data_IF_656367294206
#
_entry.id   IF_656367294206
#
_cell.length_a   1.000
_cell.length_b   1.000
_cell.length_c   1.000
_cell.angle_alpha   90.00
_cell.angle_beta   90.00
_cell.angle_gamma   90.00
#
_symmetry.space_group_name_H-M   'P 1'
#
loop_
_entity.id
_entity.type
_entity.pdbx_description
1 polymer ?
#
# COMPACT_ATOMS: atom_id res chain seq x y z
N UNK A 1 -16.12 -8.61 -11.72
CA UNK A 1 -16.87 -8.19 -10.70
C UNK A 1 -16.48 -6.73 -11.06
N UNK A 2 -17.37 -5.96 -10.38
CA UNK A 2 -17.48 -4.46 -10.49
C UNK A 2 -16.09 -3.98 -9.84
N UNK A 3 -15.15 -3.13 -10.03
CA UNK A 3 -13.77 -2.57 -9.79
C UNK A 3 -14.31 -1.75 -8.78
N UNK A 4 -13.45 -1.65 -7.45
CA UNK A 4 -13.71 -0.70 -6.25
C UNK A 4 -12.50 0.52 -6.93
N UNK A 5 -12.80 1.41 -8.18
CA UNK A 5 -11.75 2.19 -7.82
C UNK A 5 -12.20 3.80 -7.27
N UNK A 6 -11.67 3.15 -5.79
CA UNK A 6 -11.87 3.68 -4.73
C UNK A 6 -9.51 4.60 -4.52
N UNK A 7 -9.70 5.90 -4.55
CA UNK A 7 -8.33 6.41 -4.38
C UNK A 7 -8.68 7.46 -2.93
N UNK A 8 -7.47 7.07 -1.73
CA UNK A 8 -8.39 7.86 -0.50
C UNK A 8 -7.53 9.52 -0.62
N UNK A 9 -8.35 10.27 -0.07
CA UNK A 9 -8.27 11.42 -0.68
C UNK A 9 -7.02 11.68 0.84
N UNK A 10 -6.14 12.85 0.12
CA UNK A 10 -4.80 12.83 1.17
C UNK A 10 -5.39 13.26 2.10
N UNK A 11 -6.63 14.53 2.21
CA UNK A 11 -6.59 15.16 3.78
C UNK A 11 -7.65 13.63 4.43
N UNK A 12 -7.82 12.58 4.13
CA UNK A 12 -8.53 11.67 4.69
C UNK A 12 -7.33 10.82 5.37
N UNK A 13 -6.24 10.43 4.43
CA UNK A 13 -5.05 9.80 5.06
C UNK A 13 -4.09 10.70 6.24
N UNK A 14 -4.15 11.97 6.28
CA UNK A 14 -3.91 12.91 7.30
C UNK A 14 -4.58 13.09 8.47
N UNK A 15 -6.11 12.94 8.06
CA UNK A 15 -6.66 13.13 9.35
C UNK A 15 -7.31 11.74 10.18
N UNK A 16 -6.88 10.73 9.59
CA UNK A 16 -6.81 9.17 9.79
C UNK A 16 -5.70 9.41 11.07
N UNK A 17 -4.94 9.54 10.60
CA UNK A 17 -3.46 9.90 10.86
C UNK A 17 -3.19 10.69 12.18
N UNK A 18 -4.17 11.42 12.43
CA UNK A 18 -4.14 12.34 13.27
C UNK A 18 -5.80 11.73 14.75
N UNK A 19 -6.45 11.61 14.42
CA UNK A 19 -7.72 11.82 14.74
C UNK A 19 -7.78 10.05 15.73
N UNK A 20 -7.48 8.88 14.60
CA UNK A 20 -7.59 7.53 14.56
C UNK A 20 -6.75 7.50 16.59
N UNK A 21 -5.10 7.69 15.93
CA UNK A 21 -5.16 7.87 17.52
C UNK A 21 -5.35 7.85 18.52
N UNK A 22 -5.68 9.37 18.76
CA UNK A 22 -6.21 9.93 19.66
C UNK A 22 -7.45 9.30 20.15
N UNK A 23 -8.24 9.08 19.34
CA UNK A 23 -9.10 8.12 19.85
C UNK A 23 -9.12 6.95 20.40
N UNK A 24 -7.97 6.58 19.97
CA UNK A 24 -7.18 5.08 20.18
C UNK A 24 -6.84 5.27 21.62
N UNK A 25 -6.08 6.09 21.69
CA UNK A 25 -5.97 6.40 23.68
C UNK A 25 -6.84 6.49 24.54
N UNK A 26 -7.60 7.67 24.02
CA UNK A 26 -8.69 7.44 25.32
C UNK A 26 -9.43 6.44 25.46
N UNK A 27 -9.56 5.54 24.18
CA UNK A 27 -10.14 4.15 24.20
C UNK A 27 -9.50 3.45 24.93
N UNK A 28 -8.04 2.95 24.94
CA UNK A 28 -7.32 2.29 25.57
C UNK A 28 -7.02 2.80 27.04
N UNK A 29 -7.20 3.61 27.36
CA UNK A 29 -7.26 4.12 28.78
C UNK A 29 -8.40 4.08 30.08
N UNK A 30 -9.42 3.45 29.10
CA UNK A 30 -10.55 3.64 29.82
C UNK A 30 -10.08 1.82 30.76
N UNK A 31 -10.84 2.02 31.82
CA UNK A 31 -10.49 0.78 32.86
C UNK A 31 -11.49 -0.24 32.02
N UNK A 32 -10.77 -1.72 31.98
CA UNK A 32 -11.03 -3.02 31.46
C UNK A 32 -12.55 -3.12 32.78
N UNK A 33 -13.27 -3.90 31.68
CA UNK A 33 -14.52 -4.34 32.67
C UNK A 33 -13.68 -5.68 33.21
N UNK A 34 -13.94 -6.14 34.82
CA UNK A 34 -13.42 -6.83 35.38
C UNK A 34 -14.11 -8.24 34.96
N UNK A 35 -14.69 -8.34 33.77
CA UNK A 35 -15.43 -9.79 33.45
C UNK A 35 -15.64 -9.50 32.01
N UNK A 36 -15.21 -10.78 31.85
CA UNK A 36 -14.71 -11.24 29.68
C UNK A 36 -16.44 -10.82 29.44
N UNK A 37 -16.58 -10.35 28.55
CA UNK A 37 -17.95 -10.84 27.58
C UNK A 37 -17.76 -9.63 26.42
N UNK A 38 -18.21 -10.52 26.02
CA UNK A 38 -19.01 -10.68 24.55
C UNK A 38 -19.95 -9.36 23.85
N UNK A 39 -19.03 -8.38 23.35
CA UNK A 39 -19.75 -7.23 22.88
C UNK A 39 -20.54 -7.05 22.00
N UNK A 40 -21.87 -6.88 21.40
CA UNK A 40 -22.33 -6.62 20.47
C UNK A 40 -22.05 -5.72 18.93
N UNK A 41 -21.35 -3.69 19.49
CA UNK A 41 -20.21 -3.93 18.84
C UNK A 41 -19.24 -4.22 18.62
N UNK A 42 -18.76 -4.66 19.20
CA UNK A 42 -17.25 -5.59 18.46
C UNK A 42 -17.37 -6.47 17.73
N UNK A 43 -18.60 -7.53 18.00
CA UNK A 43 -18.87 -8.59 17.31
C UNK A 43 -19.48 -7.79 15.78
N UNK A 44 -20.07 -6.96 15.62
CA UNK A 44 -20.09 -6.09 14.43
C UNK A 44 -18.90 -5.75 13.81
N UNK A 45 -18.47 -5.00 14.83
CA UNK A 45 -17.22 -4.40 14.02
C UNK A 45 -16.58 -5.30 13.42
N UNK A 46 -16.35 -7.08 13.64
CA UNK A 46 -15.24 -7.85 13.36
C UNK A 46 -15.57 -8.68 12.56
N UNK A 47 -17.09 -8.37 12.28
CA UNK A 47 -17.41 -9.13 10.53
C UNK A 47 -17.93 -7.72 9.92
N UNK A 48 -17.77 -6.87 9.96
CA UNK A 48 -17.75 -5.91 9.00
C UNK A 48 -15.75 -6.00 8.55
N UNK A 49 -14.83 -6.10 9.42
CA UNK A 49 -13.61 -5.89 9.06
C UNK A 49 -13.01 -6.90 8.78
N UNK A 50 -14.02 -8.50 9.15
CA UNK A 50 -13.06 -9.90 9.10
C UNK A 50 -14.07 -11.32 8.56
N UNK A 51 -15.57 -10.10 8.43
CA UNK A 51 -16.97 -11.34 7.88
C UNK A 51 -16.44 -12.07 7.33
N UNK A 52 -15.38 -11.73 5.90
CA UNK A 52 -15.20 -12.46 4.50
C UNK A 52 -14.55 -13.69 5.09
N UNK A 53 -13.28 -13.49 6.28
CA UNK A 53 -12.70 -14.80 6.69
C UNK A 53 -13.47 -15.68 7.66
N UNK A 54 -14.67 -15.22 8.36
CA UNK A 54 -15.47 -15.87 9.20
C UNK A 54 -15.00 -15.12 10.77
N UNK A 55 -14.51 -14.28 11.02
CA UNK A 55 -13.61 -13.85 11.87
C UNK A 55 -14.53 -13.40 13.15
N UNK A 56 -15.77 -13.12 12.60
CA UNK A 56 -16.72 -12.89 14.22
C UNK A 56 -17.54 -13.82 14.43
N UNK A 57 -17.44 -15.27 13.66
CA UNK A 57 -17.71 -16.85 14.28
C UNK A 57 -16.73 -17.19 15.28
N UNK A 58 -14.53 -16.98 15.12
CA UNK A 58 -14.49 -17.10 15.58
C UNK A 58 -14.19 -16.24 17.26
N UNK A 59 -14.20 -15.33 16.81
CA UNK A 59 -14.56 -14.22 17.90
C UNK A 59 -15.62 -14.81 19.28
N UNK A 60 -16.83 -15.32 18.88
CA UNK A 60 -17.56 -15.93 19.09
C UNK A 60 -17.47 -17.24 20.11
N UNK A 61 -16.19 -17.88 19.18
CA UNK A 61 -15.22 -19.45 19.73
C UNK A 61 -16.44 -20.45 19.21
N UNK A 62 -16.83 -19.66 17.77
CA UNK A 62 -17.66 -20.99 17.48
C UNK A 62 -16.78 -21.27 15.87
N UNK A 63 -16.75 -22.75 15.95
CA UNK A 63 -15.98 -23.11 14.26
C UNK A 63 -16.50 -22.99 13.10
N UNK A 64 -17.67 -22.38 12.92
CA UNK A 64 -18.75 -22.34 12.02
C UNK A 64 -17.72 -21.05 11.10
N UNK A 65 -17.22 -20.51 11.55
CA UNK A 65 -16.37 -19.16 10.71
C UNK A 65 -15.64 -20.44 9.94
N UNK A 66 -14.91 -21.77 10.11
CA UNK A 66 -14.45 -22.23 9.35
C UNK A 66 -14.80 -22.76 7.26
N UNK A 67 -16.20 -22.19 7.37
CA UNK A 67 -17.12 -22.56 6.71
C UNK A 67 -16.92 -21.21 5.20
N UNK A 68 -16.28 -20.55 5.71
CA UNK A 68 -16.31 -18.81 5.01
C UNK A 68 -14.63 -19.19 4.31
N UNK A 69 -13.51 -19.84 4.82
CA UNK A 69 -12.42 -19.79 4.76
C UNK A 69 -12.26 -20.99 3.54
N UNK A 70 -13.08 -21.89 2.93
CA UNK A 70 -12.83 -22.49 1.39
C UNK A 70 -13.38 -21.60 1.11
N UNK A 71 -14.66 -21.16 0.78
CA UNK A 71 -14.94 -20.36 -0.23
C UNK A 71 -14.21 -18.87 -0.69
N UNK A 72 -13.62 -18.21 0.54
CA UNK A 72 -12.92 -17.11 0.15
C UNK A 72 -11.47 -17.64 -0.31
N UNK A 73 -10.85 -19.14 -0.17
CA UNK A 73 -9.78 -19.39 -1.00
C UNK A 73 -10.22 -19.78 -2.37
N UNK A 74 -11.22 -20.49 -2.30
CA UNK A 74 -11.87 -20.25 -3.80
C UNK A 74 -12.05 -19.02 -4.79
N UNK A 75 -12.34 -18.14 -4.04
CA UNK A 75 -12.58 -16.89 -4.85
C UNK A 75 -10.70 -16.60 -5.44
N UNK A 76 -10.10 -16.49 -4.28
CA UNK A 76 -8.90 -16.13 -4.57
C UNK A 76 -7.98 -17.06 -5.79
N UNK A 77 -8.67 -18.44 -5.95
CA UNK A 77 -8.02 -19.44 -6.98
C UNK A 77 -8.62 -19.20 -7.97
N UNK A 78 -10.08 -18.79 -8.05
CA UNK A 78 -10.94 -18.11 -9.57
C UNK A 78 -10.43 -17.29 -9.81
N UNK A 79 -9.90 -15.94 -9.19
CA UNK A 79 -9.55 -14.79 -10.09
C UNK A 79 -7.86 -14.93 -10.62
N UNK A 80 -7.32 -15.61 -9.68
CA UNK A 80 -5.94 -16.23 -10.38
C UNK A 80 -6.13 -16.68 -11.82
N UNK A 81 -7.29 -17.85 -11.55
CA UNK A 81 -7.37 -18.43 -12.98
C UNK A 81 -8.02 -17.09 -13.94
N UNK A 82 -8.90 -16.63 -13.38
CA UNK A 82 -9.06 -15.37 -14.51
C UNK A 82 -8.52 -14.35 -14.92
N UNK A 83 -6.93 -14.17 -14.07
CA UNK A 83 -5.84 -13.70 -14.65
C UNK A 83 -5.14 -14.11 -15.81
N UNK A 84 -4.87 -15.12 -15.37
CA UNK A 84 -4.05 -16.09 -16.63
C UNK A 84 -4.79 -16.29 -17.90
N UNK A 85 -6.01 -16.92 -17.74
CA UNK A 85 -6.87 -16.54 -19.03
C UNK A 85 -6.73 -15.55 -19.82
N UNK A 86 -7.14 -13.89 -18.88
CA UNK A 86 -7.32 -13.04 -19.09
C UNK A 86 -5.56 -12.62 -20.34
N UNK A 87 -4.87 -12.92 -19.38
CA UNK A 87 -3.17 -12.59 -20.21
C UNK A 87 -3.35 -13.59 -21.82
N UNK A 88 -3.68 -14.62 -22.01
CA UNK A 88 -3.79 -15.58 -22.68
C UNK A 88 -4.69 -14.74 -23.79
N UNK A 89 -6.11 -14.88 -23.22
CA UNK A 89 -6.74 -14.18 -24.13
C UNK A 89 -6.15 -12.92 -24.61
N UNK A 90 -5.60 -11.87 -24.04
CA UNK A 90 -4.81 -10.75 -24.67
C UNK A 90 -3.95 -11.09 -25.94
N UNK A 91 -3.05 -12.17 -25.55
CA UNK A 91 -1.86 -12.61 -26.66
C UNK A 91 -2.62 -13.48 -27.78
N UNK A 92 -3.28 -14.04 -27.81
CA UNK A 92 -4.32 -14.45 -29.14
C UNK A 92 -5.54 -13.27 -29.61
N UNK A 93 -6.37 -12.83 -29.11
CA UNK A 93 -6.64 -11.25 -29.76
C UNK A 93 -5.42 -10.40 -30.39
N UNK A 94 -4.08 -10.03 -29.88
CA UNK A 94 -3.08 -9.34 -30.45
C UNK A 94 -2.61 -10.07 -31.59
N UNK A 95 -2.09 -11.53 -31.78
CA UNK A 95 -1.82 -11.32 -32.67
C UNK A 95 -3.00 -11.63 -33.84
N UNK A 96 -4.65 -11.89 -33.47
CA UNK A 96 -5.38 -12.17 -34.60
C UNK A 96 -5.44 -10.75 -35.24
N UNK A 97 -5.27 -9.63 -34.33
CA UNK A 97 -5.87 -8.35 -34.57
C UNK A 97 -4.39 -7.79 -35.68
N UNK A 98 -3.07 -7.82 -35.11
CA UNK A 98 -1.72 -8.12 -36.10
C UNK A 98 -2.19 -8.83 -37.53
N UNK A 99 -2.84 -10.18 -37.53
CA UNK A 99 -2.82 -10.67 -38.75
C UNK A 99 -4.55 -9.90 -39.69
N UNK A 100 -5.60 -9.45 -39.00
CA UNK A 100 -6.54 -8.82 -39.72
C UNK A 100 -5.64 -7.50 -40.34
N UNK A 101 -5.09 -6.81 -39.97
CA UNK A 101 -4.30 -5.52 -40.38
C UNK A 101 -3.37 -5.89 -41.51
N UNK A 102 -3.06 -6.68 -41.34
CA UNK A 102 -1.79 -7.78 -42.76
C UNK A 102 -3.12 -7.61 -43.66
N UNK A 103 -4.48 -8.53 -43.51
CA UNK A 103 -5.00 -9.17 -44.54
C UNK A 103 -5.75 -7.52 -45.11
N UNK A 104 -6.26 -6.96 -44.43
CA UNK A 104 -7.12 -5.53 -44.83
C UNK A 104 -5.87 -4.74 -45.76
N UNK A 105 -4.41 -4.83 -45.21
CA UNK A 105 -3.41 -3.90 -46.40
C UNK A 105 -3.31 -4.67 -47.47
N UNK A 106 -3.01 -5.76 -47.04
CA UNK A 106 -2.13 -6.84 -48.73
C UNK A 106 -3.00 -7.23 -49.04
N UNK A 107 -4.45 -7.82 -48.94
CA UNK A 107 -5.60 -7.84 -50.38
C UNK A 107 -5.64 -6.99 -51.08
N UNK A 108 -5.93 -5.67 -50.68
CA UNK A 108 -6.53 -4.48 -51.90
C UNK A 108 -4.75 -4.66 -52.25
N UNK A 109 -3.83 -4.37 -51.47
CA UNK A 109 -2.37 -4.11 -52.76
C UNK A 109 -2.45 -5.50 -54.06
N UNK A 110 -2.41 -6.69 -53.51
CA UNK A 110 -2.58 -7.71 -54.36
C UNK A 110 -3.37 -7.89 -55.73
N UNK A 111 -4.87 -7.25 -55.16
CA UNK A 111 -5.89 -7.14 -56.24
C UNK A 111 -5.43 -6.12 -57.35
N UNK A 112 -4.63 -4.98 -56.69
CA UNK A 112 -4.23 -3.71 -57.39
C UNK A 112 -3.34 -4.50 -58.38
N UNK A 113 -2.52 -4.95 -57.98
CA UNK A 113 -1.50 -5.33 -58.48
C UNK A 113 -1.93 -6.49 -59.51
N UNK A 114 -2.63 -7.35 -59.16
CA UNK A 114 -3.31 -8.40 -60.33
C UNK A 114 -3.85 -7.30 -61.30
N UNK A 115 -4.75 -6.54 -61.21
CA UNK A 115 -5.74 -5.85 -62.12
C UNK A 115 -4.84 -4.76 -63.29
N UNK A 116 -3.78 -4.23 -62.32
CA UNK A 116 -2.42 -3.77 -63.16
C UNK A 116 -1.57 -4.45 -64.10
N UNK A 117 -1.56 -5.87 -64.20
CA UNK A 117 -0.85 -6.84 -64.78
C UNK A 117 -0.64 -6.68 -66.07
N UNK A 118 -1.90 -7.65 -66.67
CA UNK A 118 -2.36 -7.24 -68.12
C UNK A 118 -1.56 -6.15 -68.86
N UNK A 119 -2.09 -4.49 -68.09
CA UNK A 119 -1.72 -3.44 -68.76
C UNK A 119 -0.10 -3.17 -69.09
N UNK A 120 0.81 -3.80 -67.72
CA UNK A 120 2.58 -3.73 -67.58
C UNK A 120 2.68 -4.85 -68.92
N UNK A 121 2.32 -6.20 -68.83
CA UNK A 121 2.49 -6.96 -69.82
C UNK A 121 2.63 -6.60 -71.11
N UNK A 122 1.22 -6.04 -71.79
CA UNK A 122 1.30 -5.36 -73.19
C UNK A 122 2.11 -4.11 -72.80
N UNK A 123 2.68 -2.99 -72.58
CA UNK A 123 3.42 -2.21 -72.22
C UNK A 123 4.96 -3.18 -72.37
N UNK A 124 5.01 -4.02 -71.95
CA UNK A 124 6.25 -4.32 -71.85
C UNK A 124 6.64 -4.93 -73.83
N UNK A 125 5.10 -6.03 -74.08
CA UNK A 125 5.48 -6.52 -75.54
C UNK A 125 5.20 -5.15 -76.73
N UNK A 126 4.70 -3.62 -76.16
CA UNK A 126 5.00 -2.91 -77.02
C UNK A 126 6.12 -2.49 -77.21
N UNK A 127 6.73 -2.21 -76.29
CA UNK A 127 8.14 -1.82 -76.17
C UNK A 127 9.46 -2.40 -76.99
N UNK A 128 9.79 -1.06 -77.88
CA UNK A 128 10.69 -1.70 -78.69
C UNK A 128 12.38 -2.37 -78.16
N UNK A 129 12.54 -3.17 -78.53
CA UNK A 129 13.66 -4.12 -78.39
C UNK A 129 15.19 -3.00 -77.92
N UNK A 130 15.78 -3.32 -76.72
CA UNK A 130 17.08 -2.52 -76.50
C UNK A 130 16.89 -1.42 -76.25
N UNK A 131 14.90 -1.15 -75.80
CA UNK A 131 15.12 0.83 -75.65
C UNK A 131 15.26 0.93 -74.12
N UNK A 132 15.22 1.70 -73.41
CA UNK A 132 15.21 2.47 -72.06
C UNK A 132 13.59 2.36 -71.92
N UNK A 133 12.68 2.72 -72.69
CA UNK A 133 10.86 2.02 -72.17
C UNK A 133 10.94 0.26 -71.87
N UNK A 134 11.45 -0.35 -72.35
CA UNK A 134 11.74 -1.95 -72.16
C UNK A 134 11.78 -1.95 -70.90
N UNK A 135 13.17 -1.52 -70.45
CA UNK A 135 13.78 -1.53 -69.21
C UNK A 135 13.34 -1.55 -68.25
N UNK A 136 11.98 -0.58 -68.45
CA UNK A 136 11.28 0.30 -67.54
C UNK A 136 10.34 -0.12 -67.29
N UNK A 137 9.43 -0.19 -68.36
CA UNK A 137 8.49 -1.75 -68.40
C UNK A 137 8.48 -3.10 -67.61
N UNK A 138 9.63 -3.57 -67.91
CA UNK A 138 10.01 -5.22 -67.46
C UNK A 138 10.60 -4.97 -65.59
N UNK A 139 10.99 -3.99 -65.34
CA UNK A 139 11.16 -3.21 -63.75
C UNK A 139 9.80 -2.97 -63.07
N UNK A 140 8.71 -2.28 -63.73
CA UNK A 140 7.46 -2.04 -63.11
C UNK A 140 6.55 -3.33 -63.27
N UNK A 141 6.53 -4.43 -64.45
CA UNK A 141 6.23 -5.69 -64.09
C UNK A 141 7.01 -6.82 -63.32
N UNK A 142 8.10 -6.86 -63.53
CA UNK A 142 8.41 -7.18 -62.07
C UNK A 142 8.24 -6.97 -60.85
N UNK A 143 8.00 -5.49 -60.71
CA UNK A 143 7.78 -4.91 -59.12
C UNK A 143 6.45 -5.40 -58.62
N UNK A 144 5.69 -5.40 -59.75
CA UNK A 144 3.97 -5.95 -59.76
C UNK A 144 3.89 -7.54 -59.76
N UNK A 145 4.71 -8.29 -60.18
CA UNK A 145 4.85 -9.76 -60.00
C UNK A 145 5.56 -9.98 -58.45
N UNK A 146 6.61 -9.09 -57.89
CA UNK A 146 6.83 -9.51 -56.66
C UNK A 146 6.05 -9.14 -55.40
N UNK A 147 5.30 -7.83 -55.83
CA UNK A 147 4.28 -7.85 -55.01
C UNK A 147 3.25 -9.03 -54.54
N UNK A 148 2.57 -9.35 -55.74
CA UNK A 148 1.30 -10.42 -56.06
C UNK A 148 2.21 -11.79 -54.97
N UNK A 149 3.38 -12.22 -55.34
CA UNK A 149 3.97 -13.21 -55.09
C UNK A 149 4.19 -12.94 -53.52
N UNK A 150 4.68 -12.03 -53.15
CA UNK A 150 5.40 -11.87 -51.52
C UNK A 150 3.92 -11.11 -50.71
N UNK A 151 2.76 -10.95 -51.48
CA UNK A 151 1.83 -10.47 -50.90
C UNK A 151 0.93 -11.50 -50.64
N UNK A 152 0.45 -12.46 -51.35
CA UNK A 152 -0.12 -13.38 -51.70
C UNK A 152 0.28 -14.41 -50.12
N UNK A 153 1.76 -14.78 -49.85
CA UNK A 153 2.26 -15.59 -49.10
C UNK A 153 2.16 -15.25 -47.75
N UNK A 154 1.90 -13.69 -47.69
CA UNK A 154 1.41 -12.62 -46.22
C UNK A 154 0.54 -13.00 -45.83
N UNK A 155 -0.96 -12.67 -46.94
CA UNK A 155 -2.43 -12.91 -46.86
C UNK A 155 -2.75 -14.38 -46.65
N UNK A 156 -1.66 -15.27 -47.14
CA UNK A 156 -2.03 -16.89 -47.16
C UNK A 156 -1.32 -16.95 -45.18
N UNK A 157 -0.79 -16.17 -45.23
CA UNK A 157 0.02 -16.45 -43.96
C UNK A 157 -1.02 -15.95 -42.34
N UNK A 158 -1.05 -14.74 -43.00
CA UNK A 158 -2.43 -14.27 -42.33
C UNK A 158 -3.67 -14.68 -42.02
N UNK A 159 -4.17 -15.38 -43.16
CA UNK A 159 -5.99 -16.11 -43.02
C UNK A 159 -5.67 -17.24 -42.70
N UNK A 160 -4.19 -17.98 -42.66
CA UNK A 160 -3.61 -19.04 -41.28
C UNK A 160 -4.44 -18.78 -40.12
N UNK A 161 -3.13 -17.77 -39.69
CA UNK A 161 -3.50 -17.52 -38.61
C UNK A 161 -4.26 -16.74 -37.63
N UNK A 162 -5.36 -16.68 -38.78
CA UNK A 162 -6.66 -16.10 -38.02
C UNK A 162 -7.50 -17.42 -38.18
N UNK A 163 -7.52 -18.23 -38.50
CA UNK A 163 -8.13 -19.33 -38.60
C UNK A 163 -7.52 -20.13 -37.80
N UNK A 164 -6.12 -20.60 -37.21
CA UNK A 164 -5.49 -21.55 -36.30
C UNK A 164 -6.09 -20.54 -34.74
N UNK A 165 -5.55 -19.57 -34.84
CA UNK A 165 -5.78 -18.81 -33.15
C UNK A 165 -6.89 -18.40 -33.17
N UNK A 166 -8.09 -18.18 -33.68
CA UNK A 166 -9.47 -17.95 -33.33
C UNK A 166 -10.41 -18.76 -32.68
N UNK A 167 -10.31 -19.81 -32.70
CA UNK A 167 -10.91 -21.47 -31.98
C UNK A 167 -9.96 -21.26 -30.53
N UNK A 168 -8.99 -21.16 -30.46
CA UNK A 168 -8.51 -20.87 -29.13
C UNK A 168 -8.36 -19.56 -28.19
N UNK A 169 -8.65 -18.31 -29.10
CA UNK A 169 -8.90 -17.10 -28.34
C UNK A 169 -10.52 -17.53 -27.86
N UNK A 170 -10.99 -18.22 -28.36
CA UNK A 170 -13.00 -18.47 -28.19
C UNK A 170 -12.59 -19.19 -27.23
N UNK A 171 -11.82 -20.37 -26.90
CA UNK A 171 -11.70 -21.17 -25.70
C UNK A 171 -11.57 -20.59 -24.35
N UNK A 172 -10.30 -19.51 -24.60
CA UNK A 172 -9.38 -18.46 -23.98
C UNK A 172 -10.83 -17.60 -22.87
N UNK A 173 -11.56 -16.84 -23.88
CA UNK A 173 -11.99 -16.52 -23.78
C UNK A 173 -13.26 -16.94 -22.70
N UNK A 174 -13.85 -18.16 -23.33
CA UNK A 174 -15.05 -18.83 -22.12
C UNK A 174 -14.40 -19.60 -20.84
N UNK A 175 -13.00 -19.59 -21.02
CA UNK A 175 -12.07 -20.18 -20.11
C UNK A 175 -12.33 -18.96 -18.56
N UNK A 176 -11.84 -17.46 -19.24
CA UNK A 176 -11.68 -16.57 -18.45
C UNK A 176 -13.57 -15.87 -17.83
N UNK A 177 -14.52 -16.10 -18.66
CA UNK A 177 -15.63 -16.08 -18.58
C UNK A 177 -16.08 -17.02 -17.34
N UNK A 178 -15.84 -18.41 -17.65
CA UNK A 178 -16.37 -19.52 -16.48
C UNK A 178 -15.58 -18.66 -15.18
N UNK A 179 -14.38 -18.57 -15.10
CA UNK A 179 -13.84 -18.59 -13.89
C UNK A 179 -14.23 -16.62 -12.82
N UNK A 180 -14.35 -15.91 -13.82
CA UNK A 180 -15.03 -14.55 -13.39
C UNK A 180 -16.48 -15.19 -12.63
N UNK A 181 -17.44 -15.42 -13.66
CA UNK A 181 -18.48 -16.20 -13.15
C UNK A 181 -18.12 -17.17 -11.89
N UNK A 182 -17.55 -17.82 -11.87
CA UNK A 182 -17.39 -18.81 -10.52
C UNK A 182 -17.03 -18.21 -9.57
N UNK A 183 -15.81 -17.07 -9.74
CA UNK A 183 -15.27 -15.79 -8.29
C UNK A 183 -16.79 -15.35 -7.74
N UNK A 184 -17.64 -14.96 -9.13
CA UNK A 184 -19.03 -13.72 -8.79
C UNK A 184 -19.80 -15.06 -8.27
N UNK A 185 -19.89 -16.26 -8.05
CA UNK A 185 -20.94 -17.09 -7.38
C UNK A 185 -20.69 -17.10 -5.73
N UNK A 186 -19.18 -17.49 -5.85
CA UNK A 186 -18.69 -17.97 -4.81
C UNK A 186 -18.56 -16.34 -3.52
N UNK A 187 -18.58 -15.48 -4.48
CA UNK A 187 -18.72 -14.10 -3.48
C UNK A 187 -19.92 -13.54 -3.08
N UNK A 188 -20.99 -13.63 -3.69
CA UNK A 188 -22.36 -13.79 -3.45
C UNK A 188 -22.76 -14.78 -2.20
N UNK A 189 -22.75 -15.91 -2.36
CA UNK A 189 -22.23 -16.94 -1.84
C UNK A 189 -21.78 -16.70 -0.04
N UNK A 190 -20.65 -15.96 -0.46
CA UNK A 190 -20.15 -15.95 1.02
C UNK A 190 -20.63 -14.43 2.04
N UNK A 191 -21.09 -13.31 0.73
CA UNK A 191 -21.89 -12.30 1.34
C UNK A 191 -23.38 -12.81 1.74
N UNK A 192 -24.01 -13.46 1.48
CA UNK A 192 -24.83 -14.29 1.67
C UNK A 192 -24.86 -14.23 3.34
N UNK A 193 -23.83 -15.86 2.90
CA UNK A 193 -23.67 -15.89 4.60
C UNK A 193 -23.48 -14.93 5.33
N UNK A 194 -22.73 -14.03 5.26
CA UNK A 194 -22.18 -12.94 6.07
C UNK A 194 -23.42 -12.24 6.39
N UNK A 195 -24.14 -11.68 5.49
CA UNK A 195 -25.55 -10.71 5.68
C UNK A 195 -26.76 -12.05 6.48
N UNK A 196 -26.56 -13.37 6.84
CA UNK A 196 -27.62 -14.23 7.51
C UNK A 196 -26.47 -13.95 9.13
N UNK A 197 -25.27 -13.80 9.32
CA UNK A 197 -24.66 -13.69 10.02
C UNK A 197 -25.02 -12.51 11.11
N UNK A 198 -25.10 -11.50 10.50
CA UNK A 198 -25.04 -10.19 10.79
C UNK A 198 -26.32 -10.05 11.40
N UNK A 199 -27.24 -10.72 10.86
CA UNK A 199 -29.17 -10.53 11.68
C UNK A 199 -28.39 -11.57 12.91
N UNK A 200 -28.27 -12.60 12.78
CA UNK A 200 -27.87 -13.62 14.04
C UNK A 200 -26.69 -13.34 14.93
N UNK A 201 -26.20 -12.19 14.61
CA UNK A 201 -25.12 -11.92 15.60
C UNK A 201 -25.96 -11.31 17.26
N UNK A 202 -26.66 -10.28 17.48
CA UNK A 202 -27.05 -10.36 18.81
C UNK A 202 -27.55 -11.55 19.18
N UNK A 203 -28.43 -12.76 18.77
CA UNK A 203 -28.65 -13.91 19.36
C UNK A 203 -27.39 -14.69 19.37
N UNK A 204 -26.55 -14.99 18.95
CA UNK A 204 -25.21 -15.44 19.00
C UNK A 204 -24.30 -14.89 20.50
N UNK A 205 -24.60 -13.29 20.27
CA UNK A 205 -23.75 -13.15 21.21
C UNK A 205 -24.18 -13.34 22.48
N UNK A 206 -26.00 -13.01 23.27
CA UNK A 206 -26.17 -14.03 24.10
C UNK A 206 -25.87 -15.21 24.23
N UNK A 207 -25.89 -15.92 23.37
CA UNK A 207 -25.75 -17.35 23.49
C UNK A 207 -24.33 -17.61 23.95
N UNK A 208 -23.47 -17.27 23.25
CA UNK A 208 -21.58 -17.07 23.45
C UNK A 208 -21.54 -16.72 25.19
N UNK A 209 -22.53 -15.54 25.17
CA UNK A 209 -22.44 -14.68 26.83
C UNK A 209 -22.74 -15.65 28.38
N UNK A 210 -24.12 -16.42 28.11
CA UNK A 210 -24.29 -18.05 28.41
C UNK A 210 -23.95 -18.61 28.89
N UNK A 211 -23.22 -19.46 27.54
CA UNK A 211 -21.82 -19.88 27.99
C UNK A 211 -20.37 -19.70 28.62
N UNK A 212 -20.65 -18.59 28.84
CA UNK A 212 -19.32 -18.09 29.61
C UNK A 212 -19.50 -18.55 31.30
N UNK A 213 -18.04 -19.13 31.80
CA UNK A 213 -17.91 -19.63 32.81
C UNK A 213 -18.32 -18.41 34.45
N UNK A 214 -19.23 -18.77 35.10
CA UNK A 214 -19.01 -17.67 35.97
C UNK A 214 -17.33 -17.36 36.68
N UNK A 215 -16.60 -17.84 36.78
CA UNK A 215 -15.47 -17.61 37.29
C UNK A 215 -14.32 -18.22 36.10
N UNK A 216 -13.33 -17.64 35.75
CA UNK A 216 -12.33 -18.49 35.07
C UNK A 216 -11.29 -18.98 35.76
N UNK A 217 -11.43 -19.95 35.56
CA UNK A 217 -10.41 -20.78 36.84
C UNK A 217 -9.17 -20.59 35.94
N UNK A 218 -8.57 -19.44 36.48
CA UNK A 218 -7.36 -19.63 35.90
C UNK A 218 -6.18 -21.08 36.11
N UNK A 219 -5.68 -21.54 34.91
CA UNK A 219 -5.20 -22.79 35.29
C UNK A 219 -3.67 -22.52 35.95
N UNK A 220 -3.05 -23.42 36.61
CA UNK A 220 -2.02 -23.26 37.01
C UNK A 220 -1.03 -22.77 36.60
N UNK A 221 -0.51 -23.18 35.12
CA UNK A 221 0.11 -22.64 34.18
C UNK A 221 -0.18 -21.26 33.70
N UNK A 222 -1.46 -20.83 33.44
CA UNK A 222 -1.35 -19.24 33.07
C UNK A 222 -1.13 -18.72 34.61
N UNK A 223 -1.42 -18.82 35.49
CA UNK A 223 -0.99 -17.89 36.70
C UNK A 223 0.40 -17.76 37.01
N UNK A 224 1.38 -19.18 36.52
CA UNK A 224 2.62 -19.26 36.87
C UNK A 224 3.12 -18.11 35.74
N UNK A 225 2.82 -18.11 34.53
CA UNK A 225 2.88 -17.50 33.78
C UNK A 225 2.32 -16.17 33.66
N UNK A 226 2.04 -15.50 34.37
CA UNK A 226 1.43 -13.95 34.90
C UNK A 226 2.21 -14.12 35.58
N UNK A 227 2.58 -14.59 37.28
CA UNK A 227 3.41 -14.32 37.97
C UNK A 227 5.11 -14.05 37.29
N UNK A 228 5.03 -15.24 35.76
CA UNK A 228 7.13 -14.77 35.80
C UNK A 228 6.27 -13.58 34.73
N UNK A 229 5.48 -13.48 33.90
CA UNK A 229 5.32 -12.55 33.19
C UNK A 229 5.25 -10.91 34.24
N UNK A 230 5.00 -11.16 35.43
CA UNK A 230 4.99 -9.87 36.04
C UNK A 230 6.69 -9.54 36.78
N UNK A 231 7.49 -10.52 37.16
CA UNK A 231 8.04 -10.62 37.28
C UNK A 231 9.82 -9.98 36.58
N UNK A 232 9.45 -10.60 35.58
CA UNK A 232 10.49 -10.19 34.15
C UNK A 232 10.04 -9.35 33.36
N UNK A 233 9.09 -8.77 33.52
CA UNK A 233 8.09 -7.54 32.90
C UNK A 233 8.54 -6.05 32.67
N UNK A 234 8.50 -5.75 31.26
CA UNK A 234 9.20 -4.41 31.12
C UNK A 234 8.87 -3.27 32.10
N UNK A 235 9.05 -2.68 33.38
CA UNK A 235 8.89 -1.63 34.21
C UNK A 235 7.22 -0.90 32.56
N UNK A 236 6.84 -0.41 33.95
CA UNK A 236 5.08 -0.01 33.50
C UNK A 236 5.31 1.74 32.67
N UNK A 237 5.19 1.77 31.28
CA UNK A 237 5.81 2.93 30.74
C UNK A 237 5.82 3.87 31.75
N UNK A 238 4.75 4.51 32.72
CA UNK A 238 4.48 5.34 33.64
C UNK A 238 5.87 6.05 34.37
N UNK A 239 6.25 4.48 35.02
CA UNK A 239 7.45 4.55 35.69
C UNK A 239 8.80 5.05 34.88
N UNK A 240 8.94 5.17 33.58
CA UNK A 240 10.10 5.87 32.73
C UNK A 240 10.20 7.36 33.32
N UNK A 241 9.18 7.88 33.60
CA UNK A 241 9.17 9.22 33.37
C UNK A 241 9.42 10.03 34.46
N UNK A 242 10.40 10.75 34.54
CA UNK A 242 11.15 11.33 35.67
C UNK A 242 10.55 12.67 35.62
N UNK A 243 10.69 13.02 34.48
CA UNK A 243 10.62 14.68 33.66
C UNK A 243 9.74 14.94 32.50
N UNK A 244 9.43 16.11 32.07
CA UNK A 244 8.69 16.56 31.30
C UNK A 244 8.81 15.99 29.26
N UNK A 245 9.65 15.84 29.75
CA UNK A 245 10.55 15.05 28.01
C UNK A 245 9.76 13.95 27.58
N UNK A 246 10.66 13.01 29.31
CA UNK A 246 9.91 11.70 29.20
C UNK A 246 8.80 11.43 29.18
N UNK A 247 7.95 12.31 29.67
CA UNK A 247 6.74 12.56 29.74
C UNK A 247 5.96 12.93 28.33
N UNK A 248 6.89 13.29 27.44
CA UNK A 248 6.01 13.70 25.60
C UNK A 248 6.52 12.91 25.02
N UNK A 249 7.93 12.15 25.13
CA UNK A 249 8.63 10.76 24.69
C UNK A 249 7.72 9.75 24.87
N UNK A 250 7.07 9.52 25.80
CA UNK A 250 6.05 8.52 26.43
C UNK A 250 4.86 8.54 25.87
N UNK A 251 4.22 10.10 25.51
CA UNK A 251 2.97 10.08 24.78
C UNK A 251 3.21 10.24 23.46
N UNK A 252 4.01 10.50 22.37
CA UNK A 252 4.29 10.18 21.73
C UNK A 252 4.70 8.75 21.29
N UNK A 253 5.12 8.24 21.44
CA UNK A 253 5.50 6.58 21.44
C UNK A 253 3.95 5.83 21.25
N UNK A 254 3.18 6.44 22.57
CA UNK A 254 2.15 5.75 22.22
C UNK A 254 0.80 6.05 21.24
N UNK A 255 1.36 7.56 21.02
CA UNK A 255 0.47 8.15 19.49
C UNK A 255 0.47 7.37 18.64
N UNK A 256 1.88 7.29 17.88
CA UNK A 256 2.13 6.48 16.70
C UNK A 256 2.43 4.72 17.31
N UNK A 257 1.94 4.12 18.42
CA UNK A 257 1.61 2.85 17.90
C UNK A 257 0.88 2.51 17.77
N UNK A 258 -0.57 3.65 17.46
CA UNK A 258 -1.89 3.55 17.06
C UNK A 258 -1.88 3.12 15.83
N UNK A 259 -0.71 3.43 15.16
CA UNK A 259 -0.79 4.05 13.35
C UNK A 259 -0.50 1.83 13.20
N UNK A 260 0.38 1.25 13.82
CA UNK A 260 0.19 0.23 13.57
C UNK A 260 -1.24 -0.37 13.53
N UNK A 261 -2.17 -0.15 13.64
CA UNK A 261 -3.46 -0.37 13.86
C UNK A 261 -4.30 -0.23 12.55
N UNK A 262 -3.89 1.24 12.14
CA UNK A 262 -4.32 1.59 10.48
C UNK A 262 -3.96 0.15 9.85
N UNK A 263 -2.49 -0.17 9.97
CA UNK A 263 -1.83 -0.37 8.61
C UNK A 263 -2.85 -2.18 8.31
N UNK A 264 -2.91 -2.75 10.08
CA UNK A 264 -3.76 -3.68 9.61
C UNK A 264 -4.92 -3.66 8.76
N UNK A 265 -5.79 -2.66 8.95
CA UNK A 265 -7.08 -2.21 8.58
C UNK A 265 -6.73 -1.81 6.81
N UNK A 266 -6.04 -0.88 6.60
CA UNK A 266 -5.50 -1.05 4.90
C UNK A 266 -4.99 -1.97 4.54
N UNK A 267 -3.86 -2.82 5.13
CA UNK A 267 -3.81 -4.32 4.38
C UNK A 267 -4.33 -5.28 4.06
N UNK A 268 -5.44 -5.40 5.15
CA UNK A 268 -6.53 -6.46 4.93
C UNK A 268 -7.61 -5.56 3.80
N UNK A 269 -7.94 -4.31 3.94
CA UNK A 269 -8.51 -3.79 2.30
C UNK A 269 -7.45 -4.05 1.32
N UNK A 270 -6.32 -3.81 1.27
CA UNK A 270 -5.71 -3.91 0.29
C UNK A 270 -6.12 -5.32 -0.42
N UNK A 271 -5.81 -6.57 0.78
CA UNK A 271 -5.62 -7.95 -0.04
C UNK A 271 -7.11 -8.16 -0.25
N UNK A 272 -8.37 -7.74 0.45
CA UNK A 272 -9.40 -8.20 0.11
C UNK A 272 -9.69 -7.28 -1.93
N UNK A 273 -9.43 -5.77 -2.01
CA UNK A 273 -9.48 -5.01 -3.21
C UNK A 273 -9.04 -5.80 -4.38
N UNK A 274 -7.53 -6.31 -3.75
CA UNK A 274 -6.50 -6.86 -4.88
C UNK A 274 -6.69 -8.45 -5.27
N UNK A 275 -7.44 -8.91 -3.97
CA UNK A 275 -7.16 -10.65 -4.48
C UNK A 275 -8.84 -10.82 -4.85
N UNK A 276 -9.61 -10.34 -4.14
CA UNK A 276 -11.13 -10.32 -4.42
C UNK A 276 -11.81 -9.83 -5.57
N UNK A 277 -11.75 -8.30 -5.26
CA UNK A 277 -11.82 -7.79 -6.01
C UNK A 277 -11.43 -7.29 -7.45
N UNK A 278 -9.96 -7.98 -7.66
CA UNK A 278 -9.24 -7.88 -8.42
C UNK A 278 -8.97 -6.28 -9.54
N UNK A 279 -8.75 -5.54 -8.03
CA UNK A 279 -8.99 -4.05 -8.16
C UNK A 279 -8.12 -3.79 -7.15
N UNK A 280 -6.55 -3.35 -7.28
CA UNK A 280 -5.26 -3.00 -6.21
C UNK A 280 -5.63 -1.82 -6.20
N UNK A 281 -5.09 -0.75 -5.08
CA UNK A 281 -5.42 0.19 -5.04
C UNK A 281 -3.52 1.02 -4.99
N UNK A 282 -3.89 2.21 -5.85
CA UNK A 282 -2.54 3.03 -6.19
C UNK A 282 -2.08 3.46 -4.31
N UNK A 283 -3.00 3.59 -3.74
CA UNK A 283 -2.05 4.28 -2.58
C UNK A 283 -2.09 3.72 -1.38
N UNK A 284 -2.99 2.22 -1.20
CA UNK A 284 -2.84 1.65 0.31
C UNK A 284 -1.00 1.13 0.57
N UNK A 285 -0.01 0.51 -0.21
CA UNK A 285 1.02 0.85 -0.19
C UNK A 285 2.01 1.63 0.50
N UNK A 286 1.79 2.88 -0.59
CA UNK A 286 2.59 4.16 -0.22
C UNK A 286 2.31 4.54 1.17
N UNK A 287 0.87 4.64 0.98
CA UNK A 287 0.51 5.48 2.27
C UNK A 287 0.96 4.93 3.84
N UNK A 288 1.00 2.81 3.71
CA UNK A 288 1.80 2.42 4.77
C UNK A 288 3.28 2.70 5.17
N UNK A 289 4.02 2.79 4.04
CA UNK A 289 5.14 2.75 3.53
C UNK A 289 5.77 4.44 4.25
N UNK A 290 5.12 5.34 3.99
CA UNK A 290 5.11 6.20 4.59
C UNK A 290 4.88 6.87 5.91
N UNK A 291 3.60 5.88 6.54
CA UNK A 291 3.23 6.04 7.89
C UNK A 291 4.49 5.19 8.59
N UNK A 292 5.07 4.21 8.39
CA UNK A 292 5.75 3.09 8.94
C UNK A 292 7.47 3.95 8.96
N UNK A 293 7.63 4.80 8.26
CA UNK A 293 8.95 5.84 7.79
C UNK A 293 8.27 7.13 9.18
N UNK A 294 7.66 7.69 9.32
CA UNK A 294 7.09 8.25 10.39
C UNK A 294 7.29 7.72 11.30
N UNK A 295 6.32 6.47 11.60
CA UNK A 295 6.30 6.16 12.90
C UNK A 295 7.63 5.68 14.03
N UNK A 296 8.80 4.91 12.74
CA UNK A 296 10.05 4.52 13.18
C UNK A 296 10.59 6.23 13.54
N UNK A 297 10.93 7.01 13.10
CA UNK A 297 11.26 8.33 13.75
C UNK A 297 10.96 9.16 15.25
N UNK A 298 9.55 9.19 15.07
CA UNK A 298 9.04 9.44 16.45
C UNK A 298 9.40 8.37 17.69
N UNK A 299 8.97 6.95 17.51
CA UNK A 299 9.03 6.18 17.97
C UNK A 299 10.62 5.95 18.75
N UNK A 300 11.60 6.26 17.76
CA UNK A 300 13.07 6.19 18.19
C UNK A 300 13.40 7.15 19.57
N UNK A 301 12.53 8.19 19.88
CA UNK A 301 12.21 8.95 21.61
C UNK A 301 12.08 8.22 22.25
N UNK A 302 10.62 7.30 22.43
CA UNK A 302 10.58 6.24 22.94
C UNK A 302 11.49 5.11 23.37
N UNK A 303 12.18 4.57 22.35
CA UNK A 303 12.75 3.01 22.27
C UNK A 303 13.88 3.72 22.70
N UNK A 304 14.45 5.29 23.20
CA UNK A 304 15.78 5.72 23.79
C UNK A 304 14.75 5.59 25.46
N UNK A 305 13.77 5.97 25.67
CA UNK A 305 13.82 6.39 27.58
C UNK A 305 13.13 4.95 27.68
N UNK A 306 12.49 4.01 27.05
CA UNK A 306 12.82 2.49 27.41
C UNK A 306 13.72 1.62 27.26
N UNK A 307 14.62 2.47 26.63
CA UNK A 307 16.07 1.13 26.88
C UNK A 307 15.35 0.22 25.65
N UNK A 308 14.93 0.05 24.63
CA UNK A 308 14.57 -0.60 23.71
C UNK A 308 15.54 -1.09 22.59
N UNK A 309 16.66 0.22 22.48
CA UNK A 309 17.30 0.30 20.98
C UNK A 309 17.93 -1.24 21.51
N UNK A 310 18.54 -1.78 20.60
CA UNK A 310 20.07 -2.77 20.06
C UNK A 310 20.67 -1.94 20.02
N UNK A 311 21.26 -2.92 21.72
CA UNK A 311 22.89 -2.73 22.34
C UNK A 311 23.45 -3.52 22.27
N UNK A 312 25.11 -3.78 22.28
CA UNK A 312 25.97 -4.59 22.90
C UNK A 312 26.62 -4.47 23.98
N UNK A 313 25.67 -5.67 24.72
CA UNK A 313 25.76 -5.25 26.04
C UNK A 313 27.34 -6.23 27.27
N UNK A 314 28.11 -6.91 26.08
CA UNK A 314 28.76 -7.62 26.85
C UNK A 314 29.74 -7.14 27.26
N UNK A 315 30.11 -6.14 27.17
CA UNK A 315 31.07 -5.18 28.47
C UNK A 315 29.96 -4.38 28.77
N UNK A 316 28.77 -3.65 28.67
CA UNK A 316 28.30 -2.30 29.83
C UNK A 316 27.53 -3.85 30.83
N UNK A 317 26.94 -4.49 30.31
CA UNK A 317 26.13 -5.05 31.14
C UNK A 317 26.74 -5.27 32.69
N UNK A 318 28.08 -5.78 33.31
CA UNK A 318 28.78 -6.60 34.39
C UNK A 318 29.08 -4.82 34.74
N UNK A 319 29.18 -3.54 34.30
CA UNK A 319 29.61 -3.16 35.16
C UNK A 319 28.60 -2.22 36.10
N UNK A 320 30.08 -1.62 36.86
CA UNK A 320 28.96 -0.79 37.84
C UNK A 320 27.95 0.46 37.64
N UNK A 321 26.82 0.94 38.12
CA UNK A 321 26.38 2.37 37.96
C UNK A 321 27.34 3.66 37.79
N UNK A 322 28.39 3.84 38.57
CA UNK A 322 29.61 5.15 37.53
C UNK A 322 29.67 4.72 36.56
N UNK A 323 30.58 3.82 36.61
CA UNK A 323 31.61 3.39 35.16
C UNK A 323 30.39 3.46 34.03
N UNK A 324 28.78 2.47 34.10
CA UNK A 324 28.04 2.63 33.12
C UNK A 324 27.46 4.49 33.27
N UNK A 325 27.52 5.15 33.78
CA UNK A 325 27.21 6.88 33.95
C UNK A 325 28.48 7.54 32.61
N UNK A 326 29.37 6.69 33.32
CA UNK A 326 30.64 7.96 32.29
C UNK A 326 30.74 7.28 31.06
N UNK A 327 30.21 5.92 30.79
CA UNK A 327 30.62 5.35 29.04
C UNK A 327 29.13 5.87 28.62
N UNK A 328 28.06 6.07 29.14
CA UNK A 328 26.98 6.65 28.74
C UNK A 328 27.67 7.94 28.21
N UNK A 329 27.87 8.75 29.12
CA UNK A 329 28.12 10.43 28.82
C UNK A 329 29.32 10.35 27.37
N UNK A 330 29.82 9.49 27.88
CA UNK A 330 31.13 9.64 25.96
C UNK A 330 30.36 9.16 25.18
N UNK A 331 29.93 8.15 25.21
CA UNK A 331 28.76 8.00 23.74
C UNK A 331 27.71 8.96 23.54
N UNK A 332 27.35 9.64 24.42
CA UNK A 332 26.36 10.59 24.32
C UNK A 332 27.38 11.40 23.26
N UNK A 333 28.52 11.33 23.00
CA UNK A 333 28.29 13.13 22.16
C UNK A 333 28.21 12.24 20.64
N UNK A 334 28.52 10.67 20.43
CA UNK A 334 28.53 9.86 19.28
C UNK A 334 26.98 10.36 19.09
N UNK A 335 25.69 10.39 19.72
CA UNK A 335 24.26 10.25 19.62
C UNK A 335 24.05 11.82 19.22
N UNK A 336 24.76 12.77 19.94
CA UNK A 336 24.17 13.96 19.68
C UNK A 336 24.47 14.83 18.48
N UNK A 337 26.01 14.28 17.35
CA UNK A 337 26.21 14.04 16.55
C UNK A 337 25.39 13.83 15.57
N UNK A 338 25.15 12.58 15.73
CA UNK A 338 23.80 11.49 14.79
C UNK A 338 22.91 12.36 14.89
N UNK A 339 22.03 12.27 15.93
CA UNK A 339 20.68 13.33 16.34
C UNK A 339 20.78 14.74 15.80
N UNK A 340 21.78 15.68 16.16
CA UNK A 340 21.96 16.97 15.81
C UNK A 340 22.12 17.07 13.78
N UNK A 341 22.67 15.88 13.23
CA UNK A 341 22.59 16.31 11.94
C UNK A 341 21.21 15.42 11.45
N UNK A 342 20.61 14.37 11.94
CA UNK A 342 19.39 13.86 11.64
C UNK A 342 18.38 15.27 11.72
N UNK A 343 18.47 15.93 12.87
CA UNK A 343 17.78 17.18 12.43
C UNK A 343 18.00 18.01 12.02
N UNK A 344 19.17 18.65 11.18
CA UNK A 344 19.38 19.59 10.30
C UNK A 344 19.03 19.06 9.09
N UNK A 345 19.23 17.65 8.72
CA UNK A 345 19.14 17.21 7.49
C UNK A 345 17.63 17.13 6.71
N UNK A 346 16.66 16.60 8.45
CA UNK A 346 15.39 16.55 8.23
C UNK A 346 15.10 17.99 7.75
N UNK A 347 15.24 19.10 8.60
CA UNK A 347 15.10 20.55 8.83
C UNK A 347 15.47 20.66 7.34
N UNK A 348 16.45 20.83 6.36
CA UNK A 348 16.50 21.15 5.07
C UNK A 348 15.68 20.70 3.95
N UNK A 349 15.36 18.89 4.63
CA UNK A 349 14.36 18.12 3.71
C UNK A 349 13.03 18.79 3.60
N UNK A 350 12.60 19.04 4.78
CA UNK A 350 11.33 19.01 4.90
C UNK A 350 11.13 20.88 4.65
N UNK A 351 11.70 21.84 4.37
CA UNK A 351 11.62 23.38 3.74
C UNK A 351 11.92 22.57 2.42
N UNK A 352 12.84 22.19 1.62
CA UNK A 352 12.57 21.49 0.54
C UNK A 352 11.56 21.70 -0.34
N UNK A 353 11.20 20.42 0.55
CA UNK A 353 9.54 19.84 -0.03
C UNK A 353 8.78 20.76 -0.32
N UNK A 354 8.53 21.63 0.32
CA UNK A 354 7.61 22.61 0.56
C UNK A 354 8.07 23.89 -0.90
N UNK A 355 9.62 24.21 -0.61
CA UNK A 355 9.85 25.25 -1.71
C UNK A 355 10.31 24.32 -3.00
N UNK A 356 9.49 23.43 -3.33
CA UNK A 356 9.31 22.80 -4.63
C UNK A 356 8.98 24.03 -5.71
N UNK A 357 9.66 24.43 -7.16
CA UNK A 357 9.61 25.25 -8.07
C UNK A 357 8.03 24.60 -8.67
N UNK A 358 7.39 23.18 -8.77
CA UNK A 358 6.43 23.04 -9.31
C UNK A 358 5.02 23.36 -7.61
N UNK A 359 5.08 23.56 -6.82
CA UNK A 359 4.79 24.13 -5.41
C UNK A 359 4.13 24.83 -6.17
N UNK A 360 2.49 25.31 -5.91
CA UNK A 360 2.05 26.87 -6.17
C UNK A 360 0.97 26.83 -4.80
N UNK A 361 1.37 26.26 -4.13
CA UNK A 361 0.65 26.89 -2.61
C UNK A 361 1.10 28.29 -1.96
N UNK A 362 0.24 28.95 -1.14
CA UNK A 362 0.64 29.82 -0.27
C UNK A 362 1.94 29.39 0.44
N UNK A 363 2.08 28.48 1.10
CA UNK A 363 2.97 27.65 1.83
C UNK A 363 4.34 27.55 1.01
N UNK A 364 4.66 27.40 -0.28
CA UNK A 364 5.35 27.15 -1.24
C UNK A 364 6.01 28.48 -1.83
N UNK A 365 5.43 29.53 -1.58
CA UNK A 365 5.69 30.93 -2.30
C UNK A 365 6.31 31.34 -0.81
N UNK A 366 5.93 31.47 0.38
CA UNK A 366 6.50 31.40 1.93
C UNK A 366 7.79 31.07 1.99
N UNK A 367 7.79 29.33 1.55
CA UNK A 367 9.00 28.70 1.98
C UNK A 367 10.02 28.96 0.67
N UNK A 368 9.91 29.96 -0.55
CA UNK A 368 10.70 30.27 -1.14
C UNK A 368 11.13 31.84 -1.32
N UNK A 369 10.63 32.27 0.10
CA UNK A 369 10.96 33.66 0.55
C UNK A 369 10.11 34.91 -0.39
N UNK A 370 8.80 34.57 -1.13
CA UNK A 370 8.19 35.26 -2.31
C UNK A 370 7.10 36.24 -1.64
N UNK A 371 6.43 35.39 -0.59
CA UNK A 371 5.56 36.62 0.45
C UNK A 371 6.05 36.16 1.84
N UNK A 372 5.51 37.36 3.15
CA UNK A 372 6.23 37.10 4.69
C UNK A 372 4.80 35.75 4.96
N UNK A 373 5.60 35.86 6.31
CA UNK A 373 4.97 34.71 7.09
C UNK A 373 3.34 35.37 7.32
N UNK A 374 3.16 36.62 7.77
CA UNK A 374 1.88 37.27 7.69
C UNK A 374 0.66 36.89 6.71
N UNK A 375 1.35 37.14 5.32
CA UNK A 375 0.39 36.98 3.90
C UNK A 375 0.20 35.55 3.72
N UNK A 376 1.31 34.77 4.39
CA UNK A 376 0.89 33.36 4.08
C UNK A 376 -0.10 32.59 4.86
N UNK A 377 -0.10 33.24 6.46
CA UNK A 377 -0.89 32.75 7.34
C UNK A 377 -2.62 33.34 6.90
N UNK A 378 -2.60 34.47 6.08
CA UNK A 378 -3.60 35.35 5.84
C UNK A 378 -4.10 34.28 4.47
N UNK A 379 -3.34 34.15 3.45
CA UNK A 379 -3.90 33.44 2.62
C UNK A 379 -3.93 31.66 2.71
N UNK A 380 -3.80 31.05 4.40
CA UNK A 380 -4.12 29.86 4.50
C UNK A 380 -5.48 29.41 4.73
N UNK A 381 -6.25 29.71 3.49
CA UNK A 381 -7.60 29.17 3.58
C UNK A 381 -8.24 27.97 3.14
N UNK A 382 -9.53 27.89 3.09
CA UNK A 382 -9.99 26.23 2.56
C UNK A 382 -9.86 26.09 0.92
N UNK A 383 -9.72 27.42 0.33
CA UNK A 383 -9.12 27.10 -1.10
C UNK A 383 -8.16 26.32 -1.42
N UNK A 384 -7.03 26.38 -0.13
CA UNK A 384 -5.64 25.68 -0.40
C UNK A 384 -5.83 24.15 -0.49
N UNK A 385 -7.15 23.94 -0.04
CA UNK A 385 -7.34 22.23 0.20
C UNK A 385 -8.41 22.21 -0.51
N UNK A 386 -9.08 22.52 -0.80
CA UNK A 386 -10.16 22.26 -1.80
C UNK A 386 -10.35 22.39 -3.58
N UNK A 387 -9.11 23.25 -3.86
CA UNK A 387 -8.61 23.39 -5.14
C UNK A 387 -7.87 22.50 -5.38
N UNK A 388 -8.36 21.58 -6.43
CA UNK A 388 -7.27 20.48 -7.28
C UNK A 388 -6.04 21.12 -7.84
N UNK A 389 -6.08 22.43 -8.39
CA UNK A 389 -4.75 22.52 -8.91
C UNK A 389 -4.12 23.31 -8.33
N UNK A 390 -3.83 23.41 -6.64
CA UNK A 390 -3.20 23.66 -5.52
C UNK A 390 -2.34 22.43 -5.39
N UNK A 391 -1.36 22.53 -5.91
CA UNK A 391 -0.09 21.67 -5.40
C UNK A 391 0.83 22.08 -4.07
N UNK A 392 0.99 21.02 -3.34
CA UNK A 392 1.52 21.29 -1.87
C UNK A 392 3.00 20.90 -1.71
N UNK A 393 3.63 21.75 -2.57
CA UNK A 393 4.90 21.42 -2.90
C UNK A 393 5.50 20.12 -3.79
N UNK A 394 6.70 19.09 -2.61
CA UNK A 394 6.99 17.97 -3.57
C UNK A 394 5.56 16.53 -3.26
N UNK A 395 5.57 15.96 -4.23
CA UNK A 395 4.57 14.86 -4.56
C UNK A 395 5.24 13.78 -4.68
N UNK A 396 4.41 12.36 -4.46
CA UNK A 396 5.35 11.19 -4.80
C UNK A 396 5.60 10.62 -6.29
N UNK A 397 6.30 9.97 -6.62
CA UNK A 397 6.40 9.09 -7.86
C UNK A 397 5.02 8.73 -8.91
N UNK A 398 4.67 8.17 -7.51
CA UNK A 398 3.20 7.24 -8.16
C UNK A 398 2.00 7.73 -8.49
N UNK A 399 1.13 7.16 -8.90
CA UNK A 399 -0.16 7.35 -9.46
C UNK A 399 -1.20 8.17 -8.16
N UNK A 400 -0.62 7.84 -7.18
CA UNK A 400 -1.59 8.75 -5.62
C UNK A 400 -0.85 10.02 -5.65
N UNK A 401 0.27 10.54 -6.18
CA UNK A 401 0.61 11.51 -5.91
C UNK A 401 0.47 12.48 -4.55
N UNK A 402 0.94 11.76 -3.35
CA UNK A 402 0.58 12.28 -1.84
C UNK A 402 1.51 13.41 -1.50
N UNK A 403 1.35 14.54 -1.34
CA UNK A 403 2.34 15.36 -0.81
C UNK A 403 2.94 14.93 0.19
N UNK A 404 4.65 15.01 0.15
CA UNK A 404 5.50 14.61 0.88
C UNK A 404 5.70 15.07 2.15
N UNK A 405 5.78 16.83 2.15
CA UNK A 405 6.10 17.67 3.04
C UNK A 405 5.76 17.10 4.66
N UNK A 406 4.69 16.60 5.03
CA UNK A 406 4.01 16.82 6.50
C UNK A 406 4.71 15.08 6.85
N UNK A 407 5.47 14.10 5.93
CA UNK A 407 5.97 13.48 6.86
C UNK A 407 7.23 13.78 6.87
N UNK A 408 7.73 14.63 5.91
CA UNK A 408 9.59 15.46 5.90
C UNK A 408 9.22 16.26 7.46
N UNK A 409 8.10 17.06 7.75
CA UNK A 409 7.58 17.52 9.12
C UNK A 409 8.21 16.49 10.22
N UNK A 410 7.50 15.61 10.01
CA UNK A 410 7.49 14.06 11.05
C UNK A 410 9.31 14.35 11.46
N UNK A 411 9.53 14.14 10.23
CA UNK A 411 11.26 13.85 10.63
C UNK A 411 11.97 14.87 11.31
N UNK A 412 11.65 15.91 11.01
CA UNK A 412 11.93 16.83 12.16
C UNK A 412 11.57 16.72 13.76
N UNK A 413 10.49 16.75 13.74
CA UNK A 413 9.80 16.04 14.75
C UNK A 413 10.55 14.67 15.74
N UNK A 414 10.29 13.68 14.90
CA UNK A 414 11.21 12.51 15.37
C UNK A 414 12.66 12.80 16.07
N UNK A 415 13.55 13.93 15.28
CA UNK A 415 14.46 14.57 15.24
C UNK A 415 14.90 15.27 16.79
N UNK A 416 14.22 16.06 16.77
CA UNK A 416 13.66 17.17 18.12
C UNK A 416 13.72 16.54 19.01
N UNK A 417 12.88 15.59 19.43
CA UNK A 417 12.38 14.17 20.25
C UNK A 417 13.82 13.61 20.30
N UNK A 418 13.99 12.78 19.69
CA UNK A 418 15.51 12.17 20.26
C UNK A 418 16.73 12.87 20.90
N UNK A 419 16.60 14.34 19.99
CA UNK A 419 17.63 15.63 20.86
C UNK A 419 17.16 15.76 22.10
N UNK A 420 15.94 15.82 22.44
CA UNK A 420 15.34 16.35 23.99
C UNK A 420 15.81 15.42 24.34
N UNK A 421 15.26 13.65 24.15
CA UNK A 421 15.39 12.69 24.76
C UNK A 421 16.40 12.63 25.08
N UNK A 422 17.69 12.63 24.35
CA UNK A 422 19.48 12.62 24.43
C UNK A 422 19.76 13.59 26.08
N UNK A 423 19.06 15.00 25.73
CA UNK A 423 19.23 15.81 26.38
C UNK A 423 18.74 15.77 27.97
N UNK A 424 17.59 14.74 27.91
CA UNK A 424 17.03 14.41 29.39
C UNK A 424 18.33 12.95 30.09
N UNK A 425 18.37 12.24 29.19
CA UNK A 425 19.72 10.93 29.44
C UNK A 425 20.60 11.28 30.17
N UNK A 426 21.17 12.53 29.29
CA UNK A 426 22.65 13.34 29.70
C UNK A 426 22.55 13.88 31.11
N UNK A 427 21.45 14.51 31.26
CA UNK A 427 21.32 15.61 32.22
C UNK A 427 21.51 14.32 33.57
N UNK A 428 20.51 13.42 33.34
CA UNK A 428 20.52 12.08 33.95
C UNK A 428 21.91 11.30 34.62
N UNK A 429 22.19 10.96 33.74
CA UNK A 429 23.95 10.44 33.76
C UNK A 429 24.95 11.41 34.61
N UNK A 430 24.64 12.76 33.96
CA UNK A 430 25.64 13.70 34.86
C UNK A 430 25.23 13.84 36.51
N UNK A 431 23.76 13.65 36.74
CA UNK A 431 23.24 13.87 38.18
C UNK A 431 24.13 12.41 38.65
N UNK A 432 23.43 11.11 38.02
CA UNK A 432 24.48 9.86 38.52
C UNK A 432 26.00 10.03 39.19
N UNK A 433 26.50 10.48 38.04
CA UNK A 433 28.19 10.81 38.33
C UNK A 433 28.31 11.71 39.40
N UNK A 434 27.40 12.75 39.81
CA UNK A 434 27.84 13.77 40.76
C UNK A 434 27.29 13.23 41.83
N UNK A 435 26.49 12.40 41.92
CA UNK A 435 26.06 11.76 43.28
C UNK A 435 26.43 11.02 43.92
N UNK A 436 27.81 10.28 42.79
CA UNK A 436 28.95 9.31 43.52
C UNK A 436 28.99 7.83 43.94
N UNK A 437 27.41 7.39 43.48
CA UNK A 437 26.93 5.95 43.98
C UNK A 437 27.06 5.26 42.90
#
# INVERSE_FOLDING_TARGET
MPGLSFTLPHWLYWVGLIVFPVIAMVLSRRPQPKEKRYTLPLAYMIAVTGGILGLHRFYLKSLWGLIYLPIFLFILFANNQTHDARTVLSTYANQIRVAERTLDREEERVTEAQASLADLEAAVDEAEAGSFALKSAERRLQRAQDTISKGETRVTDARATVEEITPLRDEAAATRAFWDNAAGYALYLLLALLLIDMILLPMLVRRANAALPLHEEVSEAERALREAEDEEGPKHDSEYAENWIDRLSLFCGEFVAYWAVIAVFVYYYEVIARYVFGSPTNWAHEAMYLMFGMQYLIAGAYAMLTESHVRVDIFYAPMSRPNKAWVDLLTSIFFFIFAGTLLVTSWIFAMDAIAVPSGNAVVSDWARGQISFGEMVGGWGLNQWTDPNIRWGEISFNEWEVPLWPMKWVMVIGGLLLVLQGISKLSKDIREIARGN
#
